data_IF_472405034656
#
_entry.id   IF_472405034656
#
_cell.length_a   1.000
_cell.length_b   1.000
_cell.length_c   1.000
_cell.angle_alpha   90.00
_cell.angle_beta   90.00
_cell.angle_gamma   90.00
#
_symmetry.space_group_name_H-M   'P 1'
#
loop_
_entity.id
_entity.type
_entity.pdbx_description
1 polymer ?
#
# COMPACT_ATOMS: atom_id res chain seq x y z
N UNK A 1 18.41 18.81 13.74
CA UNK A 1 17.53 17.99 13.72
C UNK A 1 17.72 17.04 12.86
N UNK A 2 17.27 15.53 12.30
CA UNK A 2 17.51 14.50 11.31
C UNK A 2 16.53 14.79 10.26
N UNK A 3 16.90 14.45 9.50
CA UNK A 3 16.00 14.31 8.15
C UNK A 3 14.77 13.99 8.17
N UNK A 4 14.44 12.67 9.19
CA UNK A 4 13.35 11.86 9.35
C UNK A 4 12.35 12.79 9.88
N UNK A 5 13.17 13.28 11.34
CA UNK A 5 12.32 14.09 11.76
C UNK A 5 11.50 15.34 11.65
N UNK A 6 12.78 15.84 10.71
CA UNK A 6 11.86 17.45 9.96
C UNK A 6 11.30 16.62 9.32
N UNK A 7 11.31 16.04 8.36
CA UNK A 7 10.08 15.10 7.39
C UNK A 7 8.55 15.21 8.19
N UNK A 8 8.80 14.79 9.67
CA UNK A 8 7.41 14.36 10.48
C UNK A 8 6.60 15.56 10.79
N UNK A 9 6.91 17.07 10.20
CA UNK A 9 6.37 18.14 10.23
C UNK A 9 5.28 18.70 9.43
N UNK A 10 5.89 17.93 8.35
CA UNK A 10 5.18 18.35 6.91
C UNK A 10 4.50 17.41 6.36
N UNK A 11 4.66 16.02 6.87
CA UNK A 11 4.06 14.83 6.14
C UNK A 11 4.06 13.46 7.31
N UNK A 12 2.73 13.05 7.21
CA UNK A 12 3.23 11.69 7.50
C UNK A 12 3.61 10.45 7.30
N UNK A 13 4.80 9.89 8.57
CA UNK A 13 5.46 8.73 7.67
C UNK A 13 4.93 7.81 8.55
N UNK A 14 4.67 6.71 7.58
CA UNK A 14 4.66 5.75 7.33
C UNK A 14 5.92 4.98 6.89
N UNK A 15 5.48 3.91 8.04
CA UNK A 15 6.73 2.05 7.71
C UNK A 15 6.21 1.46 6.61
N UNK A 16 7.05 1.30 6.01
CA UNK A 16 6.80 -0.10 4.64
C UNK A 16 7.33 -1.34 5.19
N UNK A 17 6.91 -2.26 5.56
CA UNK A 17 7.48 -3.21 6.39
C UNK A 17 6.67 -4.35 7.08
N UNK A 18 6.72 -5.30 7.21
CA UNK A 18 6.81 -6.40 7.99
C UNK A 18 7.18 -6.74 9.35
N UNK A 19 8.17 -6.61 9.55
CA UNK A 19 9.40 -5.96 10.37
C UNK A 19 8.87 -5.43 11.64
N UNK A 20 8.28 -5.60 12.81
CA UNK A 20 7.44 -5.17 13.39
C UNK A 20 8.97 -4.21 14.70
N UNK A 21 10.37 -4.91 14.92
CA UNK A 21 11.33 -4.13 15.28
C UNK A 21 11.75 -3.04 14.54
N UNK A 22 12.03 -2.67 13.67
CA UNK A 22 12.00 -1.81 12.51
C UNK A 22 10.94 -0.59 12.81
N UNK A 23 9.96 -1.20 12.60
CA UNK A 23 8.65 -0.08 13.15
C UNK A 23 8.65 0.28 13.98
N UNK A 24 8.87 -0.13 15.02
CA UNK A 24 9.08 0.07 16.48
C UNK A 24 9.86 1.09 16.58
N UNK A 25 11.17 0.70 16.22
CA UNK A 25 12.42 2.04 15.96
C UNK A 25 12.06 3.11 15.59
N UNK A 26 11.32 3.32 14.49
CA UNK A 26 11.04 4.39 13.99
C UNK A 26 10.02 5.33 13.77
N UNK A 27 9.79 4.96 15.44
CA UNK A 27 7.60 5.39 15.94
C UNK A 27 7.05 6.06 14.80
N UNK A 28 6.49 5.58 13.00
CA UNK A 28 5.37 5.76 12.27
C UNK A 28 4.30 5.90 13.08
N UNK A 29 3.51 6.82 11.96
CA UNK A 29 2.24 6.87 12.44
C UNK A 29 1.52 5.71 12.14
N UNK A 30 1.80 5.12 10.62
CA UNK A 30 0.95 3.98 10.20
C UNK A 30 2.35 3.20 9.93
N UNK A 31 1.51 2.15 9.49
CA UNK A 31 2.53 0.56 8.51
C UNK A 31 1.79 0.74 7.60
N UNK A 32 2.44 -0.30 6.19
CA UNK A 32 1.68 -0.81 5.25
C UNK A 32 2.57 -2.23 4.95
N UNK A 33 1.78 -3.12 4.68
CA UNK A 33 2.07 -4.50 4.55
C UNK A 33 1.61 -4.96 3.23
N UNK A 34 2.40 -6.06 2.51
CA UNK A 34 2.29 -6.94 1.05
C UNK A 34 2.77 -7.99 1.36
N UNK A 35 2.09 -8.95 0.46
CA UNK A 35 2.40 -10.46 0.33
C UNK A 35 4.19 -10.67 0.21
N UNK A 36 4.69 -9.75 -0.42
CA UNK A 36 6.18 -9.60 -0.48
C UNK A 36 7.25 -9.61 1.15
N UNK A 37 6.05 -8.16 1.80
CA UNK A 37 7.33 -8.10 3.18
C UNK A 37 5.81 -9.03 3.91
N UNK A 38 5.61 -10.04 3.79
CA UNK A 38 4.56 -10.93 4.94
C UNK A 38 5.65 -12.19 4.67
N UNK A 39 5.44 -12.52 3.49
CA UNK A 39 6.76 -13.64 3.11
C UNK A 39 7.67 -13.38 3.66
N UNK A 40 8.40 -12.17 3.85
CA UNK A 40 10.03 -11.96 4.73
C UNK A 40 10.21 -12.27 5.73
N UNK A 41 9.16 -11.77 6.60
CA UNK A 41 8.51 -11.25 7.91
C UNK A 41 8.45 -12.94 8.53
N UNK A 42 8.02 -13.78 7.56
CA UNK A 42 7.24 -15.23 7.88
C UNK A 42 8.81 -16.01 8.11
N UNK A 43 10.01 -15.57 7.22
CA UNK A 43 10.98 -16.46 7.62
C UNK A 43 12.12 -15.75 8.50
N UNK A 44 11.34 -14.80 9.29
CA UNK A 44 12.36 -15.12 11.05
C UNK A 44 11.88 -15.64 11.81
N UNK A 45 12.71 -15.58 12.53
CA UNK A 45 12.15 -16.56 13.88
C UNK A 45 11.57 -16.30 14.84
N UNK A 46 11.42 -15.18 15.25
CA UNK A 46 10.85 -14.16 15.73
C UNK A 46 9.16 -13.88 15.61
N UNK A 47 9.23 -14.65 14.65
CA UNK A 47 7.20 -14.69 14.06
C UNK A 47 6.80 -15.89 14.05
N UNK A 48 7.65 -16.59 14.28
CA UNK A 48 7.19 -18.40 14.71
C UNK A 48 5.82 -18.49 15.04
N UNK A 49 5.40 -17.93 16.56
CA UNK A 49 4.71 -18.07 17.22
C UNK A 49 3.04 -17.11 15.96
N UNK A 50 3.31 -16.23 15.43
CA UNK A 50 2.49 -15.77 15.07
C UNK A 50 1.63 -16.55 13.85
N UNK A 51 2.85 -17.75 13.12
CA UNK A 51 2.46 -18.56 12.13
C UNK A 51 1.58 -19.46 12.57
N UNK A 52 2.32 -20.42 14.09
CA UNK A 52 1.68 -21.23 14.59
C UNK A 52 0.25 -21.11 15.23
N UNK A 53 0.02 -19.88 15.71
CA UNK A 53 -1.42 -19.01 15.86
C UNK A 53 -2.50 -19.65 14.37
N UNK A 54 -2.05 -18.88 13.46
CA UNK A 54 -2.66 -18.87 12.54
C UNK A 54 -2.70 -20.65 11.95
N UNK A 55 -1.79 -21.20 12.11
CA UNK A 55 -2.24 -22.78 11.92
C UNK A 55 -2.79 -23.27 12.20
N UNK A 56 -2.63 -23.03 14.11
CA UNK A 56 -3.80 -24.17 14.69
C UNK A 56 -5.67 -23.40 14.36
N UNK A 57 -5.25 -22.07 14.12
CA UNK A 57 -6.80 -21.35 14.00
C UNK A 57 -7.42 -21.81 12.57
N UNK A 58 -6.32 -22.20 11.55
CA UNK A 58 -6.61 -22.83 10.37
C UNK A 58 -7.27 -24.39 10.79
N UNK A 59 -7.00 -25.08 11.30
CA UNK A 59 -6.98 -26.58 11.65
C UNK A 59 -8.39 -26.58 12.26
N UNK A 60 -9.07 -25.52 12.92
CA UNK A 60 -10.21 -25.62 13.49
C UNK A 60 -11.53 -25.02 12.70
N UNK A 61 -10.59 -24.11 11.40
CA UNK A 61 -12.16 -24.09 10.89
C UNK A 61 -12.29 -24.85 9.76
N UNK A 62 -11.91 -26.16 10.07
CA UNK A 62 -12.00 -27.47 9.11
C UNK A 62 -11.79 -27.28 7.40
N UNK A 63 -12.53 -27.77 6.96
CA UNK A 63 -12.43 -28.11 5.23
C UNK A 63 -10.92 -28.85 4.99
N UNK A 64 -10.98 -28.82 3.43
CA UNK A 64 -10.06 -29.51 2.71
C UNK A 64 -8.52 -28.80 2.90
N UNK A 65 -7.49 -29.40 2.38
CA UNK A 65 -6.21 -29.00 2.79
C UNK A 65 -5.40 -27.23 1.71
N UNK A 66 -6.17 -27.48 0.98
CA UNK A 66 -6.35 -25.65 0.10
C UNK A 66 -7.06 -24.82 0.92
N UNK A 67 -8.41 -25.48 1.22
CA UNK A 67 -9.20 -24.34 2.49
C UNK A 67 -8.30 -23.76 3.93
N UNK A 68 -7.26 -24.99 4.17
CA UNK A 68 -6.94 -24.55 5.36
C UNK A 68 -5.65 -23.46 4.92
N UNK A 69 -5.20 -23.56 3.77
CA UNK A 69 -3.91 -22.94 3.68
C UNK A 69 -4.74 -21.71 3.60
N UNK A 70 -5.35 -21.32 3.11
CA UNK A 70 -6.23 -19.87 2.79
C UNK A 70 -6.44 -19.11 4.07
N UNK A 71 -7.36 -20.28 4.98
CA UNK A 71 -7.54 -19.99 6.17
C UNK A 71 -6.06 -19.45 7.03
N UNK A 72 -5.04 -20.21 6.94
CA UNK A 72 -4.05 -19.89 7.59
C UNK A 72 -3.38 -18.42 6.97
N UNK A 73 -3.35 -18.55 5.63
CA UNK A 73 -2.88 -17.00 4.81
C UNK A 73 -3.71 -15.58 5.28
N UNK A 74 -5.01 -15.59 5.36
CA UNK A 74 -5.45 -15.05 5.77
C UNK A 74 -5.41 -14.62 7.62
N UNK A 75 -5.35 -15.53 8.17
CA UNK A 75 -5.49 -15.12 9.50
C UNK A 75 -3.92 -14.72 10.04
N UNK A 76 -2.91 -15.64 9.47
CA UNK A 76 -1.49 -14.87 9.43
C UNK A 76 -1.24 -13.54 9.03
N UNK A 77 -1.78 -12.89 8.08
CA UNK A 77 -1.89 -11.59 7.62
C UNK A 77 -2.55 -10.30 8.78
N UNK A 78 -3.47 -11.14 9.34
CA UNK A 78 -4.29 -10.38 10.21
C UNK A 78 -3.27 -10.50 11.44
N UNK A 79 -2.67 -11.36 12.18
CA UNK A 79 -1.90 -11.41 12.87
C UNK A 79 -0.94 -10.59 13.15
N UNK A 80 0.20 -10.39 11.89
CA UNK A 80 0.88 -9.40 11.26
C UNK A 80 0.75 -8.29 12.13
N UNK A 81 -0.65 -8.16 11.52
CA UNK A 81 -1.38 -6.62 11.43
C UNK A 81 -1.45 -6.34 12.75
N UNK A 82 -2.14 -7.51 13.77
CA UNK A 82 -2.59 -7.03 14.69
C UNK A 82 -1.00 -6.63 15.69
N UNK A 83 -0.31 -7.72 15.46
CA UNK A 83 1.33 -7.01 16.07
C UNK A 83 1.68 -5.46 15.93
N UNK A 84 2.05 -5.47 14.61
CA UNK A 84 2.15 -4.17 14.10
C UNK A 84 1.47 -3.12 14.74
N UNK A 85 0.30 -3.07 15.09
CA UNK A 85 -0.77 -2.29 15.93
C UNK A 85 -0.64 -2.02 17.38
N UNK A 86 0.28 -2.73 17.83
CA UNK A 86 0.58 -3.06 19.21
C UNK A 86 1.69 -1.56 19.22
N UNK A 87 2.32 -1.16 18.30
CA UNK A 87 3.50 -0.30 17.85
C UNK A 87 3.18 0.90 17.36
N UNK A 88 2.08 0.90 16.73
CA UNK A 88 1.74 2.30 16.14
C UNK A 88 0.37 3.17 16.62
N UNK A 89 0.13 4.49 16.62
CA UNK A 89 -0.98 4.51 16.64
C UNK A 89 -2.01 4.88 15.97
N UNK A 90 -1.51 4.98 14.90
CA UNK A 90 -2.71 5.20 13.47
C UNK A 90 -2.91 3.80 13.39
N UNK A 91 -3.06 3.70 11.58
CA UNK A 91 -3.46 2.37 11.10
C UNK A 91 -2.46 1.38 10.71
N UNK A 92 -3.23 -0.27 10.34
CA UNK A 92 -1.99 -0.58 9.49
C UNK A 92 -2.78 -1.47 8.13
N UNK A 93 -2.09 -1.39 6.98
CA UNK A 93 -3.20 -1.69 5.67
C UNK A 93 -2.45 -3.03 5.63
N UNK A 94 -3.83 -3.82 5.76
CA UNK A 94 -3.54 -5.17 5.07
C UNK A 94 -4.52 -5.74 3.62
N UNK A 95 -3.36 -6.47 2.94
CA UNK A 95 -3.80 -6.47 1.59
C UNK A 95 -4.57 -7.58 1.41
N UNK A 96 -5.64 -7.49 0.21
CA UNK A 96 -6.16 -8.55 -0.45
C UNK A 96 -5.32 -9.10 -1.16
N UNK A 97 -5.62 -10.55 -1.21
CA UNK A 97 -4.92 -11.23 -2.32
C UNK A 97 -5.13 -10.85 -3.78
N UNK A 98 -3.63 -10.74 -4.40
CA UNK A 98 -3.87 -10.16 -5.97
C UNK A 98 -4.18 -10.73 -6.96
N UNK A 99 -4.65 -12.29 -6.76
CA UNK A 99 -5.77 -13.08 -7.48
C UNK A 99 -6.61 -12.84 -7.85
N UNK A 100 -7.40 -11.63 -6.47
CA UNK A 100 -9.05 -11.38 -6.77
C UNK A 100 -8.77 -9.40 -7.61
N UNK A 101 -7.84 -9.55 -7.87
CA UNK A 101 -7.69 -7.79 -8.66
C UNK A 101 -8.38 -7.40 -9.43
N UNK A 102 -9.17 -8.74 -9.92
CA UNK A 102 -10.13 -8.18 -11.62
C UNK A 102 -11.56 -9.29 -10.87
N UNK A 103 -11.69 -9.48 -9.48
CA UNK A 103 -13.02 -9.88 -9.31
C UNK A 103 -13.58 -8.91 -8.20
N UNK A 104 -14.77 -7.98 -8.69
CA UNK A 104 -15.06 -7.21 -7.38
C UNK A 104 -15.73 -7.60 -6.22
N UNK A 105 -16.89 -8.83 -6.84
CA UNK A 105 -17.61 -9.25 -5.63
C UNK A 105 -16.85 -10.42 -4.71
N UNK A 106 -15.70 -10.67 -4.95
CA UNK A 106 -14.66 -11.60 -4.28
C UNK A 106 -13.53 -10.46 -3.66
N UNK A 107 -13.56 -9.63 -4.36
CA UNK A 107 -12.74 -8.29 -2.86
C UNK A 107 -13.22 -7.86 -2.24
N UNK A 108 -14.68 -7.63 -1.95
CA UNK A 108 -15.54 -7.23 -0.88
C UNK A 108 -15.52 -8.46 -0.26
N UNK A 109 -15.50 -9.54 -0.37
CA UNK A 109 -15.89 -10.21 -0.05
C UNK A 109 -14.47 -11.16 1.00
N UNK A 110 -13.93 -10.97 0.12
CA UNK A 110 -12.22 -10.85 1.07
C UNK A 110 -11.81 -9.73 1.97
N UNK A 111 -12.35 -8.61 1.71
CA UNK A 111 -12.12 -7.40 2.72
C UNK A 111 -12.61 -7.34 4.09
N UNK A 112 -13.97 -7.81 4.13
CA UNK A 112 -15.06 -8.20 4.86
C UNK A 112 -14.39 -8.91 5.80
N UNK A 113 -14.16 -10.04 5.23
CA UNK A 113 -13.15 -11.50 6.13
C UNK A 113 -12.20 -10.92 6.71
N UNK A 114 -11.69 -10.35 6.38
CA UNK A 114 -10.41 -9.71 6.94
C UNK A 114 -10.47 -8.70 8.17
N UNK A 115 -11.71 -7.65 7.88
CA UNK A 115 -12.12 -6.98 8.96
C UNK A 115 -12.81 -7.77 9.77
N UNK A 116 -13.70 -8.67 9.84
CA UNK A 116 -14.00 -9.84 11.02
C UNK A 116 -12.79 -10.44 12.07
N UNK A 117 -12.00 -10.62 11.05
CA UNK A 117 -10.81 -11.66 11.72
C UNK A 117 -10.27 -10.35 12.75
N UNK A 118 -10.07 -9.36 12.48
CA UNK A 118 -9.62 -8.06 13.26
C UNK A 118 -10.29 -7.72 14.73
N UNK A 119 -11.66 -7.86 14.14
CA UNK A 119 -12.30 -8.21 14.63
C UNK A 119 -13.04 -8.59 16.14
N UNK A 120 -12.59 -9.83 15.48
CA UNK A 120 -12.52 -11.01 16.58
C UNK A 120 -10.90 -11.28 18.08
N UNK A 121 -10.43 -10.27 17.35
CA UNK A 121 -8.80 -9.92 18.16
C UNK A 121 -9.35 -8.57 19.18
N UNK A 122 -10.17 -8.22 19.33
CA UNK A 122 -10.69 -6.85 19.62
C UNK A 122 -10.45 -5.65 18.89
N UNK A 123 -9.91 -5.77 17.59
CA UNK A 123 -9.56 -4.38 16.65
C UNK A 123 -10.35 -3.92 15.79
N UNK A 124 -10.68 -2.66 16.11
CA UNK A 124 -11.74 -1.43 15.68
C UNK A 124 -11.49 -1.75 14.25
N UNK A 125 -12.48 -1.58 13.15
CA UNK A 125 -12.20 -1.36 11.89
C UNK A 125 -11.38 0.18 11.50
N UNK A 126 -12.19 0.68 12.51
CA UNK A 126 -10.76 2.58 12.68
C UNK A 126 -9.33 2.32 12.91
N UNK A 127 -8.96 0.98 13.28
CA UNK A 127 -7.56 0.94 13.00
C UNK A 127 -7.04 0.33 11.83
N UNK A 128 -7.56 -0.09 10.84
CA UNK A 128 -7.46 -1.20 9.57
C UNK A 128 -7.27 0.00 8.45
N UNK A 129 -6.61 -0.41 7.19
CA UNK A 129 -6.77 0.01 5.64
C UNK A 129 -7.15 -1.15 5.02
N UNK A 130 -7.85 -1.52 4.30
CA UNK A 130 -8.02 -2.95 3.67
C UNK A 130 -7.34 -2.23 2.17
N UNK A 131 -6.16 -3.01 1.85
CA UNK A 131 -5.36 -2.55 0.61
C UNK A 131 -5.92 -3.37 -0.94
N UNK A 132 -6.20 -3.17 -1.76
CA UNK A 132 -6.21 -3.48 -2.88
C UNK A 132 -6.15 -2.64 -4.14
N UNK A 133 -5.22 -3.76 -5.54
CA UNK A 133 -4.89 -3.05 -6.42
C UNK A 133 -5.61 -2.19 -7.33
N UNK A 134 -5.13 -0.57 -7.77
CA UNK A 134 -6.27 -0.40 -7.98
C UNK A 134 -6.66 -0.63 -9.39
N UNK A 135 -7.35 -1.76 -10.01
CA UNK A 135 -8.13 -1.98 -11.22
C UNK A 135 -9.23 -1.14 -11.13
N UNK A 136 -10.01 -1.55 -12.42
CA UNK A 136 -11.38 -0.72 -12.35
C UNK A 136 -12.37 -1.73 -11.17
N UNK A 137 -11.99 -2.53 -10.68
CA UNK A 137 -12.54 -3.62 -10.04
C UNK A 137 -12.16 -3.57 -8.50
N UNK A 138 -10.99 -3.29 -8.63
CA UNK A 138 -10.44 -2.94 -7.21
C UNK A 138 -11.24 -1.83 -6.70
N UNK A 139 -11.38 -0.23 -7.43
CA UNK A 139 -12.12 0.37 -7.31
C UNK A 139 -12.85 0.69 -7.04
N UNK A 140 -13.92 -0.26 -7.52
CA UNK A 140 -15.22 -0.33 -7.77
C UNK A 140 -16.01 -0.98 -6.44
N UNK A 141 -14.95 -2.21 -5.76
CA UNK A 141 -14.88 -2.82 -4.73
C UNK A 141 -14.58 -1.55 -3.08
N UNK A 142 -13.66 -0.85 -3.25
CA UNK A 142 -13.59 -0.46 -2.43
C UNK A 142 -14.58 0.95 -2.16
N UNK A 143 -14.97 1.41 -3.42
CA UNK A 143 -16.35 2.08 -3.13
C UNK A 143 -17.45 1.49 -2.44
N UNK A 144 -17.74 0.28 -2.41
CA UNK A 144 -18.90 -0.27 -1.63
C UNK A 144 -17.94 -0.26 -0.02
N UNK A 145 -16.95 -0.79 0.28
CA UNK A 145 -16.25 -0.83 1.22
C UNK A 145 -16.24 0.60 2.24
N UNK A 146 -16.29 1.21 1.20
CA UNK A 146 -15.82 2.77 1.94
C UNK A 146 -17.24 3.68 2.52
N UNK A 147 -17.95 2.88 1.79
CA UNK A 147 -20.03 3.42 2.35
C UNK A 147 -20.44 2.23 3.62
N UNK A 148 -19.88 1.51 3.66
CA UNK A 148 -19.49 0.64 4.90
C UNK A 148 -18.86 1.46 5.87
N UNK A 149 -18.27 2.16 5.80
CA UNK A 149 -17.56 2.56 6.66
C UNK A 149 -15.84 1.43 7.32
N UNK A 150 -15.81 0.48 5.87
CA UNK A 150 -14.49 -0.03 6.00
C UNK A 150 -13.45 1.27 4.86
N UNK A 151 -12.38 1.55 5.34
CA UNK A 151 -11.57 2.58 4.66
C UNK A 151 -10.61 1.60 3.86
N UNK A 152 -10.26 1.60 2.75
CA UNK A 152 -9.11 0.94 1.33
C UNK A 152 -7.91 2.08 1.66
N UNK A 153 -7.37 1.61 0.85
CA UNK A 153 -5.68 1.90 0.51
C UNK A 153 -5.15 1.27 -0.81
N UNK A 154 -6.26 2.02 -1.95
CA UNK A 154 -6.06 1.54 -3.30
C UNK A 154 -4.51 1.65 -3.78
N UNK A 155 -3.96 0.42 -3.93
CA UNK A 155 -2.21 0.04 -4.06
C UNK A 155 -1.98 -0.43 -5.64
N UNK A 156 -0.69 -0.42 -6.03
CA UNK A 156 -0.22 -0.74 -7.79
C UNK A 156 -1.10 0.75 -8.78
N UNK A 157 -0.54 1.69 -7.94
CA UNK A 157 -1.06 2.80 -8.65
C UNK A 157 -0.12 3.80 -9.23
N UNK A 158 -0.21 3.77 -10.56
CA UNK A 158 0.66 4.19 -11.83
C UNK A 158 0.43 5.73 -12.68
N UNK A 159 -1.25 5.38 -13.02
CA UNK A 159 -1.32 6.58 -13.42
C UNK A 159 -2.63 7.54 -13.06
N UNK A 160 -2.60 8.60 -13.42
CA UNK A 160 -3.53 9.67 -13.16
C UNK A 160 -4.58 9.46 -13.21
N UNK A 161 -5.20 8.48 -14.16
CA UNK A 161 -6.68 7.50 -14.39
C UNK A 161 -7.21 6.75 -13.31
N UNK A 162 -6.33 6.12 -12.74
CA UNK A 162 -6.45 5.20 -11.88
C UNK A 162 -6.83 5.91 -10.45
N UNK A 163 -5.69 6.96 -10.18
CA UNK A 163 -6.07 8.07 -8.77
C UNK A 163 -7.50 8.73 -8.95
N UNK A 164 -7.64 9.51 -10.24
CA UNK A 164 -8.56 9.95 -10.17
C UNK A 164 -9.88 8.92 -10.16
N UNK A 165 -10.10 8.05 -10.85
CA UNK A 165 -10.97 6.81 -10.72
C UNK A 165 -11.34 6.67 -8.87
N UNK A 166 -10.46 6.49 -8.16
CA UNK A 166 -10.38 6.05 -6.95
C UNK A 166 -10.87 7.72 -5.58
N UNK A 167 -10.32 8.64 -6.33
CA UNK A 167 -10.81 10.09 -6.00
C UNK A 167 -12.76 10.10 -5.92
N UNK A 168 -12.69 9.74 -7.38
CA UNK A 168 -14.54 10.24 -7.16
C UNK A 168 -15.12 8.74 -6.98
N UNK A 169 -14.21 7.60 -6.75
CA UNK A 169 -15.08 6.23 -5.84
C UNK A 169 -15.29 6.60 -4.45
N UNK A 170 -14.38 7.87 -3.42
CA UNK A 170 -14.80 8.30 -2.25
C UNK A 170 -13.51 7.31 -1.95
N UNK A 171 -12.24 7.18 -2.08
CA UNK A 171 -11.47 6.19 -1.28
C UNK A 171 -10.68 6.74 -0.50
N UNK A 172 -10.42 6.39 0.82
CA UNK A 172 -9.73 7.02 2.12
C UNK A 172 -8.29 7.57 1.46
N UNK A 173 -7.88 6.94 1.03
CA UNK A 173 -6.42 6.54 0.72
C UNK A 173 -5.99 6.16 -0.39
N UNK A 174 -4.96 6.48 -0.87
CA UNK A 174 -4.12 5.75 -2.39
C UNK A 174 -2.72 5.99 -2.51
N UNK A 175 -1.86 4.79 -2.76
CA UNK A 175 -0.78 4.62 -2.60
C UNK A 175 0.23 4.50 -3.95
N UNK A 176 0.26 5.96 -4.37
CA UNK A 176 0.94 5.86 -5.45
C UNK A 176 2.23 5.33 -5.66
N UNK A 177 2.89 4.68 -6.78
CA UNK A 177 4.30 4.34 -6.75
C UNK A 177 5.53 5.23 -7.54
N UNK A 178 6.55 5.54 -6.72
CA UNK A 178 7.04 5.99 -7.11
C UNK A 178 8.97 5.53 -7.88
N UNK A 179 9.12 4.57 -7.38
CA UNK A 179 10.22 3.97 -7.46
C UNK A 179 10.02 2.85 -8.72
N UNK A 180 9.01 2.49 -8.58
CA UNK A 180 8.62 1.39 -9.75
C UNK A 180 8.49 2.25 -11.24
N UNK A 181 8.28 3.21 -11.00
CA UNK A 181 7.69 4.41 -11.87
C UNK A 181 9.33 4.47 -12.78
N UNK A 182 9.99 4.89 -11.83
CA UNK A 182 11.73 5.51 -12.12
C UNK A 182 12.60 4.48 -12.84
N UNK A 183 12.08 3.01 -12.09
CA UNK A 183 12.22 1.76 -12.90
C UNK A 183 12.12 1.65 -14.44
N UNK A 184 10.85 1.62 -14.62
CA UNK A 184 10.79 1.83 -16.10
C UNK A 184 11.29 2.75 -16.92
N UNK A 185 10.89 3.73 -16.66
CA UNK A 185 12.00 5.05 -17.41
C UNK A 185 13.73 4.74 -17.51
N UNK A 186 14.06 4.37 -16.68
CA UNK A 186 14.95 4.27 -16.19
C UNK A 186 15.89 2.97 -17.34
N UNK A 187 15.15 1.75 -16.96
CA UNK A 187 15.35 0.90 -18.17
C UNK A 187 15.75 1.12 -19.52
N UNK A 188 14.52 2.16 -20.06
CA UNK A 188 14.74 2.59 -21.75
C UNK A 188 15.46 4.15 -21.71
N UNK A 189 16.34 4.57 -20.52
CA UNK A 189 16.91 5.66 -20.72
C UNK A 189 18.41 4.76 -19.89
N UNK A 190 19.48 3.77 -20.20
CA UNK A 190 20.30 3.24 -19.67
C UNK A 190 21.62 4.12 -19.50
N UNK A 191 21.56 5.22 -19.94
CA UNK A 191 23.19 6.24 -19.74
C UNK A 191 23.17 6.88 -18.55
N UNK A 192 22.25 7.59 -18.27
CA UNK A 192 22.70 8.56 -17.18
C UNK A 192 21.07 8.30 -16.52
N UNK A 193 21.26 8.82 -14.93
CA UNK A 193 20.24 8.09 -13.93
C UNK A 193 19.37 9.91 -14.27
N UNK A 194 18.04 9.59 -13.86
CA UNK A 194 17.29 11.08 -13.70
C UNK A 194 18.01 11.59 -12.17
N UNK A 195 17.87 13.28 -12.78
CA UNK A 195 18.24 13.93 -12.00
C UNK A 195 16.69 13.98 -10.87
N UNK A 196 16.68 14.30 -9.89
CA UNK A 196 15.40 13.90 -8.84
C UNK A 196 14.21 14.82 -9.50
N UNK A 197 14.34 16.16 -9.63
CA UNK A 197 13.30 16.99 -10.29
C UNK A 197 12.83 16.68 -11.33
N UNK A 198 13.26 15.68 -12.48
CA UNK A 198 12.89 15.32 -13.65
C UNK A 198 12.34 13.66 -13.34
N UNK A 199 12.92 13.15 -11.90
CA UNK A 199 12.25 11.70 -11.84
C UNK A 199 11.07 11.91 -12.12
N UNK A 200 10.38 10.90 -13.07
CA UNK A 200 9.01 10.39 -13.61
C UNK A 200 8.12 10.09 -12.81
N UNK A 201 8.53 9.31 -11.31
CA UNK A 201 7.93 8.70 -10.66
C UNK A 201 7.35 9.88 -9.47
N UNK A 202 8.08 10.85 -9.24
CA UNK A 202 8.38 11.98 -8.61
C UNK A 202 7.39 13.03 -9.16
N UNK A 203 7.52 13.07 -9.97
CA UNK A 203 6.45 14.09 -11.47
C UNK A 203 4.69 13.72 -11.15
N UNK A 204 4.53 11.99 -11.12
CA UNK A 204 3.30 11.26 -10.89
C UNK A 204 3.16 11.64 -9.68
N UNK A 205 3.65 11.53 -8.84
CA UNK A 205 2.72 11.87 -7.12
C UNK A 205 2.68 13.20 -7.44
N UNK A 206 3.63 14.45 -7.39
CA UNK A 206 3.18 15.45 -7.54
C UNK A 206 2.23 16.12 -8.29
N UNK A 207 1.90 15.46 -9.40
CA UNK A 207 0.75 15.55 -10.52
C UNK A 207 -0.53 14.94 -9.95
N UNK A 208 -0.34 14.04 -9.40
CA UNK A 208 -1.98 13.45 -8.08
C UNK A 208 -2.09 14.24 -6.88
N UNK A 209 -1.04 14.76 -6.07
CA UNK A 209 -1.27 15.45 -5.18
C UNK A 209 -1.82 16.86 -5.86
N UNK A 210 -1.11 17.33 -6.62
CA UNK A 210 -1.79 18.89 -7.26
C UNK A 210 -3.35 18.59 -7.54
N UNK A 211 -3.48 17.74 -8.46
CA UNK A 211 -5.03 17.21 -8.88
C UNK A 211 -5.98 17.16 -7.68
N UNK A 212 -6.01 16.18 -6.56
CA UNK A 212 -6.51 15.94 -5.67
C UNK A 212 -6.99 17.36 -4.74
N UNK A 213 -5.81 18.18 -4.46
CA UNK A 213 -6.12 19.40 -3.84
C UNK A 213 -6.56 20.36 -4.62
N UNK A 214 -6.49 20.59 -5.72
CA UNK A 214 -7.21 21.47 -6.75
C UNK A 214 -8.65 21.22 -7.02
N UNK A 215 -8.99 19.93 -6.79
CA UNK A 215 -10.82 19.69 -7.34
C UNK A 215 -11.11 19.32 -6.17
N UNK A 216 -10.35 19.29 -4.60
CA UNK A 216 -10.59 19.54 -3.08
C UNK A 216 -11.26 17.96 -2.62
N UNK A 217 -10.65 16.57 -3.35
CA UNK A 217 -11.45 15.73 -2.96
C UNK A 217 -10.44 15.44 -1.85
N UNK A 218 -11.08 14.34 -0.65
CA UNK A 218 -10.55 13.72 0.37
C UNK A 218 -9.22 12.78 0.39
N UNK A 219 -9.26 12.18 -0.95
CA UNK A 219 -8.64 11.12 -0.82
C UNK A 219 -6.68 11.51 -0.59
N UNK A 220 -6.49 10.76 0.61
CA UNK A 220 -5.19 10.80 0.79
C UNK A 220 -4.05 10.29 0.19
N UNK A 221 -3.43 11.26 -0.30
CA UNK A 221 -2.32 10.62 -1.22
C UNK A 221 -0.57 9.89 -0.21
N UNK A 222 -0.64 8.91 -0.69
CA UNK A 222 0.40 8.17 0.01
C UNK A 222 1.71 7.96 -0.81
N UNK A 223 2.42 8.45 -1.10
CA UNK A 223 3.84 8.33 -2.34
C UNK A 223 4.25 6.98 -1.62
N UNK A 224 4.36 6.09 -2.43
CA UNK A 224 5.24 4.57 -2.01
C UNK A 224 6.09 4.00 -2.93
N UNK A 225 6.65 2.87 -2.37
CA UNK A 225 8.05 2.37 -3.43
C UNK A 225 9.33 3.36 -3.92
N UNK A 226 9.95 3.76 -3.00
CA UNK A 226 11.13 4.59 -2.82
C UNK A 226 12.15 3.93 -3.26
N UNK A 227 12.86 4.58 -4.06
CA UNK A 227 14.57 4.23 -4.54
C UNK A 227 15.59 4.57 -3.54
N UNK A 228 15.52 5.95 -2.94
CA UNK A 228 16.39 6.91 -3.11
C UNK A 228 15.58 7.98 -1.95
N UNK A 229 16.31 8.71 -0.81
CA UNK A 229 15.96 9.45 -0.06
C UNK A 229 15.65 10.80 -0.84
N UNK A 230 16.63 11.18 -1.51
CA UNK A 230 16.09 11.98 -2.54
C UNK A 230 14.83 12.07 -3.22
N UNK A 231 13.90 11.33 -3.45
CA UNK A 231 12.61 11.15 -4.23
C UNK A 231 11.48 11.28 -3.14
N UNK A 232 11.81 10.84 -1.70
CA UNK A 232 11.48 11.19 -0.36
C UNK A 232 11.67 12.71 0.07
N UNK A 233 12.36 13.24 -0.05
CA UNK A 233 12.83 14.82 0.10
C UNK A 233 11.88 15.59 -0.57
N UNK A 234 12.02 14.92 -2.58
CA UNK A 234 11.23 15.98 -3.47
C UNK A 234 9.98 15.75 -3.37
N UNK A 235 8.83 15.25 -2.10
CA UNK A 235 7.66 14.98 -2.40
C UNK A 235 7.20 15.40 -0.69
N UNK A 236 8.33 15.86 -0.33
CA UNK A 236 8.01 16.69 1.30
C UNK A 236 6.55 17.61 1.35
N UNK A 237 5.84 17.11 2.34
CA UNK A 237 4.59 17.94 2.08
C UNK A 237 3.44 17.35 1.18
N UNK A 238 3.63 16.18 1.50
CA UNK A 238 2.97 15.23 0.93
C UNK A 238 1.91 14.60 1.80
N UNK A 239 0.52 14.57 2.21
CA UNK A 239 -0.45 13.94 3.10
C UNK A 239 0.40 12.56 4.13
N UNK A 240 0.91 12.07 2.99
CA UNK A 240 2.09 10.24 3.69
C UNK A 240 2.90 10.03 2.60
N UNK A 241 3.79 9.68 3.39
CA UNK A 241 4.85 8.32 2.54
C UNK A 241 4.92 7.26 3.39
N UNK A 242 5.39 6.15 2.78
CA UNK A 242 5.07 4.84 3.00
C UNK A 242 7.04 4.69 2.57
N UNK A 243 7.39 4.64 3.45
CA UNK A 243 8.84 4.29 3.80
C UNK A 243 9.73 3.42 4.31
N UNK A 244 10.56 2.20 3.43
CA UNK A 244 11.15 1.42 3.98
C UNK A 244 12.40 1.79 5.02
N UNK A 245 12.33 0.62 5.91
CA UNK A 245 13.41 1.01 7.17
C UNK A 245 14.98 0.84 6.44
N UNK A 246 15.88 0.39 5.74
CA UNK A 246 16.80 1.23 5.12
C UNK A 246 16.77 2.58 4.84
N UNK A 247 15.77 3.06 4.04
CA UNK A 247 15.79 4.63 3.89
C UNK A 247 15.28 5.71 4.84
N UNK A 248 14.33 5.03 6.10
CA UNK A 248 14.82 5.29 7.20
C UNK A 248 15.57 5.46 8.46
N UNK A 249 16.23 4.77 7.92
CA UNK A 249 17.81 4.62 8.46
C UNK A 249 18.55 6.06 7.74
N UNK A 250 18.55 6.06 6.56
CA UNK A 250 19.57 6.73 5.72
C UNK A 250 18.80 8.31 6.28
N UNK A 251 17.33 8.89 5.72
CA UNK A 251 17.12 9.67 6.75
C UNK A 251 17.45 10.35 8.40
N UNK A 252 17.34 9.05 9.38
CA UNK A 252 17.64 9.47 10.32
C UNK A 252 19.12 9.86 10.50
N UNK A 253 19.72 9.09 9.58
CA UNK A 253 21.16 9.61 9.81
C UNK A 253 21.99 10.83 9.13
N UNK A 254 21.42 11.68 8.52
CA UNK A 254 21.34 12.79 8.21
C UNK A 254 20.99 14.37 8.72
N UNK A 255 21.35 15.38 9.02
CA UNK A 255 21.21 16.59 9.66
C UNK A 255 20.84 17.58 8.51
N UNK A 256 21.22 17.48 6.95
CA UNK A 256 20.84 18.59 5.89
C UNK A 256 19.36 18.79 6.04
N UNK A 257 19.25 20.33 6.15
CA UNK A 257 17.72 20.99 5.93
C UNK A 257 16.71 20.41 5.15
N UNK A 258 15.56 20.08 5.66
CA UNK A 258 14.64 19.33 4.35
C UNK A 258 13.42 20.95 4.29
N UNK A 259 13.50 20.71 3.29
CA UNK A 259 12.47 22.21 2.48
C UNK A 259 11.29 21.15 2.07
N UNK A 260 9.67 22.04 2.77
CA UNK A 260 8.44 21.29 2.45
C UNK A 260 7.79 21.43 0.34
N UNK A 261 8.26 20.98 0.18
CA UNK A 261 8.14 21.10 -1.86
C UNK A 261 6.56 20.84 -2.14
N UNK A 262 5.98 19.94 -1.43
CA UNK A 262 4.23 20.05 -1.79
C UNK A 262 3.44 21.32 -0.89
N UNK A 263 3.10 21.82 -1.72
CA UNK A 263 2.09 23.07 -1.01
C UNK A 263 0.32 22.73 -1.97
N UNK A 264 -0.31 22.55 -1.06
CA UNK A 264 -1.79 22.55 -1.68
C UNK A 264 -1.94 23.78 -2.23
N UNK A 265 -2.56 23.83 -3.86
CA UNK A 265 -2.95 24.66 -5.08
C UNK A 265 -3.87 25.78 -4.25
N UNK A 266 -3.56 27.08 -4.58
CA UNK A 266 -4.34 28.25 -3.88
C UNK A 266 -5.14 28.21 -4.94
N UNK A 267 -5.48 27.82 -6.23
CA UNK A 267 -6.45 27.41 -7.17
C UNK A 267 -7.40 26.36 -7.23
N UNK A 268 -8.62 26.11 -6.76
CA UNK A 268 -9.74 25.56 -6.64
C UNK A 268 -10.86 25.48 -7.97
N UNK A 269 -10.76 24.26 -8.59
CA UNK A 269 -11.19 23.82 -9.88
C UNK A 269 -12.22 23.34 -9.78
N UNK A 270 -13.67 22.97 -10.50
CA UNK A 270 -14.41 22.25 -10.40
C UNK A 270 -14.05 21.03 -10.36
N UNK A 271 -14.90 19.89 -9.80
CA UNK A 271 -14.55 18.70 -10.43
C UNK A 271 -15.24 17.86 -11.44
N UNK A 272 -14.30 17.19 -12.35
CA UNK A 272 -14.37 17.31 -13.69
C UNK A 272 -15.67 15.95 -13.48
N UNK A 273 -16.18 15.55 -14.65
CA UNK A 273 -18.07 14.76 -14.51
C UNK A 273 -16.64 12.93 -14.07
N UNK A 274 -17.02 12.47 -13.14
CA UNK A 274 -16.95 11.01 -12.85
C UNK A 274 -16.27 9.90 -14.11
N UNK A 275 -15.50 9.60 -14.45
CA UNK A 275 -14.78 8.29 -15.59
C UNK A 275 -15.69 7.48 -15.17
N UNK A 276 -16.23 6.94 -16.67
CA UNK A 276 -16.72 6.00 -16.85
C UNK A 276 -15.88 4.59 -17.27
N UNK A 277 -16.35 3.43 -16.87
CA UNK A 277 -15.55 2.00 -17.28
C UNK A 277 -14.58 2.07 -18.33
N UNK A 278 -15.24 2.23 -19.63
CA UNK A 278 -14.69 2.43 -20.84
C UNK A 278 -13.47 4.11 -20.42
N UNK A 279 -13.82 4.91 -20.14
CA UNK A 279 -13.08 6.16 -20.04
C UNK A 279 -11.70 6.07 -19.65
N UNK A 280 -11.86 5.12 -18.14
CA UNK A 280 -10.76 4.94 -17.33
C UNK A 280 -10.28 3.72 -17.60
N UNK A 281 -10.54 2.73 -18.72
CA UNK A 281 -9.59 1.78 -19.27
C UNK A 281 -9.07 2.19 -20.57
N UNK A 282 -9.51 3.16 -21.30
CA UNK A 282 -8.65 3.63 -22.34
C UNK A 282 -7.57 4.71 -22.13
N UNK A 283 -8.20 5.69 -20.87
CA UNK A 283 -6.97 6.65 -20.59
C UNK A 283 -6.04 6.09 -19.59
N UNK A 284 -6.17 4.97 -19.17
CA UNK A 284 -5.07 3.96 -18.43
C UNK A 284 -4.46 2.77 -19.56
N UNK A 285 -4.70 2.35 -20.31
CA UNK A 285 -4.54 1.99 -21.71
C UNK A 285 -3.29 2.45 -22.49
N UNK A 286 -3.61 3.93 -22.48
CA UNK A 286 -2.67 4.71 -23.04
C UNK A 286 -1.52 5.71 -22.32
N UNK A 287 -1.33 4.64 -21.34
CA UNK A 287 0.05 4.13 -20.76
C UNK A 287 0.88 3.26 -20.82
N UNK A 288 1.26 2.89 -20.78
CA UNK A 288 2.02 1.80 -21.35
C UNK A 288 2.91 1.31 -19.94
N UNK A 289 3.97 2.86 -19.54
CA UNK A 289 4.35 1.94 -18.02
C UNK A 289 2.97 1.59 -16.96
N UNK A 290 2.23 2.50 -17.00
CA UNK A 290 0.91 1.92 -15.99
C UNK A 290 0.46 1.13 -16.18
N UNK A 291 0.03 0.53 -17.47
CA UNK A 291 -0.26 -1.16 -17.83
C UNK A 291 0.42 -1.98 -17.52
N UNK A 292 2.19 -1.81 -17.88
CA UNK A 292 2.76 -2.96 -17.62
C UNK A 292 3.29 -3.24 -16.15
N UNK A 293 3.37 -1.81 -15.39
CA UNK A 293 3.79 -2.17 -14.10
C UNK A 293 2.42 -2.34 -13.09
N UNK A 294 1.32 -1.81 -13.26
CA UNK A 294 0.20 -2.96 -12.89
C UNK A 294 -0.10 -3.92 -12.85
N UNK A 295 0.08 -4.55 -14.53
CA UNK A 295 -0.25 -6.52 -14.64
C UNK A 295 1.51 -7.03 -13.84
N UNK A 296 2.36 -6.36 -14.17
CA UNK A 296 3.52 -6.69 -13.29
C UNK A 296 3.58 -7.13 -11.49
N UNK A 297 3.02 -5.84 -11.23
CA UNK A 297 2.76 -5.95 -9.43
C UNK A 297 1.86 -7.07 -9.37
N UNK A 298 0.89 -7.10 -9.99
CA UNK A 298 -0.26 -7.94 -9.86
C UNK A 298 0.49 -9.96 -9.53
N UNK A 299 0.99 -9.74 -10.72
CA UNK A 299 2.09 -11.03 -10.93
C UNK A 299 2.95 -11.54 -9.96
N UNK A 300 3.67 -10.28 -9.50
CA UNK A 300 4.64 -10.72 -8.27
C UNK A 300 3.86 -11.15 -6.85
N UNK A 301 3.19 -10.13 -6.74
CA UNK A 301 2.05 -10.16 -5.38
C UNK A 301 1.78 -11.66 -5.33
N UNK A 302 0.74 -12.09 -6.58
CA UNK A 302 0.79 -13.67 -6.44
C UNK A 302 1.62 -14.86 -6.76
N UNK A 303 2.99 -14.57 -6.81
CA UNK A 303 4.28 -15.35 -6.79
C UNK A 303 4.24 -15.24 -5.52
N UNK A 304 4.53 -14.25 -4.41
CA UNK A 304 5.20 -14.58 -3.38
C UNK A 304 3.90 -15.16 -2.50
N UNK A 305 2.59 -14.55 -3.14
CA UNK A 305 1.26 -14.81 -2.11
C UNK A 305 1.34 -16.81 -2.16
N UNK A 306 2.04 -17.66 -2.71
CA UNK A 306 2.21 -19.02 -3.35
C UNK A 306 3.08 -19.39 -2.92
N UNK A 307 4.26 -18.88 -2.60
CA UNK A 307 5.47 -19.04 -1.59
C UNK A 307 4.82 -19.18 0.14
N UNK A 308 3.84 -17.99 0.01
CA UNK A 308 3.88 -18.39 1.55
C UNK A 308 2.98 -19.00 1.71
N UNK A 309 1.82 -19.68 0.77
CA UNK A 309 0.85 -20.46 0.99
C UNK A 309 1.63 -22.18 1.04
N UNK A 310 2.09 -22.45 0.29
CA UNK A 310 3.43 -23.55 0.55
C UNK A 310 4.47 -23.85 1.56
N UNK A 311 4.91 -22.62 2.34
CA UNK A 311 5.68 -22.19 3.54
C UNK A 311 4.19 -23.22 4.61
N UNK A 312 3.25 -22.13 4.74
CA UNK A 312 2.08 -22.77 5.40
C UNK A 312 1.49 -24.23 5.74
N UNK A 313 1.88 -24.60 4.08
CA UNK A 313 0.77 -25.92 3.64
C UNK A 313 2.02 -26.82 4.31
N UNK A 314 3.35 -26.74 4.21
CA UNK A 314 4.31 -27.48 5.03
C UNK A 314 4.36 -27.94 6.47
N UNK A 315 3.99 -26.60 6.91
CA UNK A 315 3.45 -26.37 8.48
C UNK A 315 2.08 -27.13 8.76
N UNK A 316 1.31 -27.35 7.93
CA UNK A 316 0.34 -27.88 8.29
C UNK A 316 -0.26 -29.32 8.30
N UNK A 317 1.08 -29.84 7.66
CA UNK A 317 1.17 -31.15 7.45
C UNK A 317 2.33 -32.27 8.56
N UNK A 318 2.73 -31.10 9.29
CA UNK A 318 3.38 -31.45 10.73
C UNK A 318 2.78 -31.51 11.90
#
# INVERSE_FOLDING_TARGET
MNQLDSIKQFTTVVADSGDIESIRHYHPEDATTNPSLLLKAAGLASYSGLIDDAIAWAKKQGGGREAQVAHACDKLAVNFGAEILKSIPGRVSTEVDARLSFNREKSIEKARHLVALYQEMGIDKSRILIKLASTWEGIRAAEVLEKEGIHCNLTLLFSLAQARACAEAGVYLISPFVGRIYDWYQARKPLEPYVVEEDPGVKSVRNIYDYFKQHKYNTIVMGASFRRTEQILALVGCDRLTIAPPLLKELQASDTPVVRKLIPASQILPRPVPLSEAEFRWEHNQDPMAVEKLAEGIRLFAVDQRKLEDLLAAKLSL
#
